data_IF_660228494303
#
_entry.id   IF_660228494303
#
_cell.length_a   1.000
_cell.length_b   1.000
_cell.length_c   1.000
_cell.angle_alpha   90.00
_cell.angle_beta   90.00
_cell.angle_gamma   90.00
#
_symmetry.space_group_name_H-M   'P 1'
#
loop_
_entity.id
_entity.type
_entity.pdbx_description
1 polymer ?
#
# COMPACT_ATOMS: atom_id res chain seq x y z
N UNK A 1 10.92 -3.53 12.99
CA UNK A 1 10.03 -2.86 12.78
C UNK A 1 9.10 -1.93 13.83
N UNK A 2 9.03 -1.09 12.98
CA UNK A 2 8.02 0.29 13.74
C UNK A 2 6.77 1.01 12.47
N UNK A 3 5.97 1.01 13.00
CA UNK A 3 5.34 2.05 12.32
C UNK A 3 4.89 3.52 12.86
N UNK A 4 4.92 3.90 11.82
CA UNK A 4 5.14 5.76 12.42
C UNK A 4 4.24 6.49 11.46
N UNK A 5 3.87 7.68 11.05
CA UNK A 5 3.06 8.17 10.48
C UNK A 5 3.77 8.43 9.15
N UNK A 6 3.75 8.73 7.58
CA UNK A 6 4.04 9.16 6.88
C UNK A 6 4.88 10.21 6.90
N UNK A 7 6.00 10.21 6.18
CA UNK A 7 6.81 11.60 6.17
C UNK A 7 6.83 11.41 4.17
N UNK A 8 7.36 13.00 4.26
CA UNK A 8 7.72 13.51 2.60
C UNK A 8 8.34 12.77 2.17
N UNK A 9 9.62 12.27 2.62
CA UNK A 9 10.26 11.49 1.96
C UNK A 9 9.99 10.00 2.14
N UNK A 10 9.30 9.64 2.37
CA UNK A 10 8.62 7.84 1.96
C UNK A 10 8.00 7.53 1.19
N UNK A 11 7.37 9.04 0.37
CA UNK A 11 6.68 8.85 -0.73
C UNK A 11 7.40 8.52 -2.06
N UNK A 12 8.65 8.51 -2.47
CA UNK A 12 9.06 7.91 -3.32
C UNK A 12 9.60 5.80 -2.84
N UNK A 13 9.31 5.74 -1.79
CA UNK A 13 9.05 4.07 -1.36
C UNK A 13 7.70 3.48 -1.34
N UNK A 14 7.26 4.51 -0.70
CA UNK A 14 5.80 4.37 -0.98
C UNK A 14 5.08 3.90 -2.49
N UNK A 15 5.63 4.82 -3.19
CA UNK A 15 4.85 4.50 -4.71
C UNK A 15 5.88 3.52 -5.05
N UNK A 16 6.89 3.54 -5.16
CA UNK A 16 7.20 2.15 -5.70
C UNK A 16 6.75 0.43 -5.14
N UNK A 17 6.35 0.67 -4.04
CA UNK A 17 5.74 -0.45 -2.71
C UNK A 17 4.47 -0.78 -3.62
N UNK A 18 3.50 0.72 -3.95
CA UNK A 18 2.62 0.26 -4.37
C UNK A 18 2.69 -0.29 -5.84
N UNK A 19 3.30 0.42 -6.59
CA UNK A 19 3.58 -0.36 -8.28
C UNK A 19 3.58 -1.24 -8.27
N UNK A 20 4.64 -2.20 -7.29
CA UNK A 20 5.51 -3.42 -7.43
C UNK A 20 4.25 -4.66 -6.50
N UNK A 21 3.55 -3.97 -5.66
CA UNK A 21 2.15 -4.79 -4.90
C UNK A 21 1.27 -5.17 -5.83
N UNK A 22 1.04 -3.75 -6.72
CA UNK A 22 -0.47 -4.04 -7.63
C UNK A 22 0.09 -5.01 -8.69
N UNK A 23 1.78 -4.75 -9.46
CA UNK A 23 1.40 -5.50 -10.37
C UNK A 23 2.30 -6.97 -10.07
N UNK A 24 2.61 -7.43 -8.63
CA UNK A 24 3.27 -8.52 -9.00
C UNK A 24 2.26 -9.67 -8.46
N UNK A 25 1.44 -9.22 -7.28
CA UNK A 25 0.49 -9.24 -6.72
C UNK A 25 -0.78 -9.86 -7.31
N UNK A 26 -1.44 -8.44 -7.65
CA UNK A 26 -2.77 -8.50 -8.09
C UNK A 26 -2.70 -9.44 -9.87
N UNK A 27 -1.46 -8.94 -10.46
CA UNK A 27 -1.45 -9.58 -11.62
C UNK A 27 -2.20 -11.10 -12.38
N UNK A 28 -2.53 -12.08 -10.49
CA UNK A 28 -3.15 -13.15 -10.43
C UNK A 28 -4.79 -13.13 -10.72
N UNK A 29 -5.60 -12.05 -9.69
CA UNK A 29 -6.96 -11.65 -9.36
C UNK A 29 -7.54 -10.51 -10.51
N UNK A 30 -6.71 -10.00 -11.86
CA UNK A 30 -7.41 -8.70 -12.20
C UNK A 30 -6.72 -8.96 -13.45
N UNK A 31 -7.47 -8.07 -14.44
CA UNK A 31 -6.47 -8.31 -16.21
C UNK A 31 -5.80 -6.81 -15.87
N UNK A 32 -5.01 -7.20 -17.58
CA UNK A 32 -4.06 -6.16 -17.70
C UNK A 32 -4.30 -4.85 -17.56
N UNK A 33 -5.17 -4.65 -17.97
CA UNK A 33 -6.20 -3.15 -18.11
C UNK A 33 -6.46 -2.49 -16.90
N UNK A 34 -6.87 -3.28 -16.24
CA UNK A 34 -6.96 -2.82 -14.50
C UNK A 34 -5.89 -2.37 -13.76
N UNK A 35 -4.39 -3.54 -14.06
CA UNK A 35 -3.51 -3.58 -13.42
C UNK A 35 -2.83 -1.92 -14.19
N UNK A 36 -2.83 -1.65 -15.49
CA UNK A 36 -2.29 -0.63 -15.73
C UNK A 36 -3.24 0.58 -15.28
N UNK A 37 -4.68 0.78 -15.26
CA UNK A 37 -5.17 1.25 -14.80
C UNK A 37 -4.97 2.34 -13.33
N UNK A 38 -4.33 0.79 -12.68
CA UNK A 38 -4.25 1.31 -11.21
C UNK A 38 -2.51 1.67 -10.86
N UNK A 39 -1.98 1.06 -11.57
CA UNK A 39 -0.70 0.79 -11.50
C UNK A 39 -0.02 1.25 -13.03
N UNK A 40 -0.07 2.55 -14.20
CA UNK A 40 0.43 2.65 -15.50
C UNK A 40 2.08 2.25 -15.22
N UNK A 41 2.86 2.36 -15.99
CA UNK A 41 3.90 2.17 -16.10
C UNK A 41 5.14 3.20 -15.60
N UNK A 42 4.13 4.24 -15.31
CA UNK A 42 4.76 5.30 -14.71
C UNK A 42 4.57 5.05 -13.10
N UNK A 43 5.86 4.73 -12.63
CA UNK A 43 5.61 4.72 -10.84
C UNK A 43 5.19 6.08 -10.68
N UNK A 44 5.40 7.46 -11.10
CA UNK A 44 5.27 8.80 -10.79
C UNK A 44 3.61 9.42 -11.03
N UNK A 45 3.21 8.72 -11.63
CA UNK A 45 1.62 8.94 -12.13
C UNK A 45 1.07 9.76 -11.23
N UNK A 46 1.20 9.57 -9.73
CA UNK A 46 0.70 10.26 -8.66
C UNK A 46 1.28 10.52 -7.84
N UNK A 47 1.03 11.99 -7.23
CA UNK A 47 1.67 12.62 -5.87
C UNK A 47 1.40 11.95 -5.07
N UNK A 48 2.16 11.38 -4.29
CA UNK A 48 2.02 10.42 -3.53
C UNK A 48 2.37 11.08 -2.24
N UNK A 49 3.18 11.96 -2.34
CA UNK A 49 3.40 13.28 -0.89
C UNK A 49 2.63 14.05 -0.75
N UNK A 50 1.59 14.45 -1.75
CA UNK A 50 0.46 14.89 -1.74
C UNK A 50 -1.07 14.52 -0.94
N UNK A 51 -1.29 12.89 -1.79
CA UNK A 51 -1.80 12.39 -1.12
C UNK A 51 -1.79 11.76 -0.19
N UNK A 52 -0.65 10.88 0.69
CA UNK A 52 -0.36 10.46 2.04
C UNK A 52 0.07 11.58 2.66
N UNK A 53 -0.20 12.87 2.81
CA UNK A 53 0.23 14.10 3.66
C UNK A 53 -1.41 13.94 3.81
N UNK A 54 -2.25 14.32 2.46
CA UNK A 54 -3.70 14.92 2.86
C UNK A 54 -4.32 13.75 3.92
N UNK A 55 -3.87 12.48 4.08
CA UNK A 55 -4.75 11.51 4.83
C UNK A 55 -4.38 10.97 5.89
N UNK A 56 -4.33 10.32 6.94
CA UNK A 56 -3.89 9.46 7.93
C UNK A 56 -3.23 8.66 7.57
N UNK A 57 -2.05 8.94 6.58
CA UNK A 57 -1.30 7.68 6.78
C UNK A 57 0.26 7.20 7.59
N UNK A 58 -0.07 5.46 7.76
CA UNK A 58 0.61 5.19 8.18
C UNK A 58 1.82 4.65 7.42
N UNK A 59 3.01 4.28 7.86
CA UNK A 59 3.99 3.31 7.01
C UNK A 59 4.41 2.46 8.23
N UNK A 60 4.92 1.20 7.46
CA UNK A 60 5.70 0.24 8.17
C UNK A 60 6.92 0.29 8.11
N UNK A 61 7.98 0.52 8.58
CA UNK A 61 9.09 0.63 8.46
C UNK A 61 9.74 -0.51 8.48
N UNK A 62 11.14 -0.88 8.47
CA UNK A 62 12.05 -2.15 8.80
C UNK A 62 13.74 -1.68 8.28
N UNK A 63 14.26 -1.76 8.86
CA UNK A 63 15.81 -1.44 8.29
C UNK A 63 16.14 -0.33 7.57
N UNK A 64 15.19 0.74 8.04
CA UNK A 64 15.41 1.95 6.67
C UNK A 64 14.39 1.72 5.57
N UNK A 65 13.68 0.44 5.54
CA UNK A 65 13.10 0.16 4.03
C UNK A 65 11.46 0.27 4.35
N UNK A 66 10.82 0.75 3.82
CA UNK A 66 9.01 0.78 4.04
C UNK A 66 8.75 -0.24 3.31
N UNK A 67 8.37 -1.52 4.12
CA UNK A 67 7.85 -2.71 4.15
C UNK A 67 6.25 -2.77 3.56
N UNK A 68 5.22 -1.38 3.96
CA UNK A 68 3.78 -1.26 4.44
C UNK A 68 3.68 0.13 4.20
N UNK A 69 2.69 0.44 3.72
CA UNK A 69 1.60 1.47 4.40
C UNK A 69 0.49 1.58 3.96
N UNK A 70 -0.35 2.17 4.85
CA UNK A 70 -2.08 1.95 5.05
C UNK A 70 -2.88 3.46 5.55
N UNK A 71 -3.83 3.51 5.11
CA UNK A 71 -4.68 4.81 5.80
C UNK A 71 -5.30 4.30 6.79
N UNK A 72 -5.44 5.10 8.15
CA UNK A 72 -6.48 5.14 9.01
C UNK A 72 -7.33 6.24 8.82
N UNK A 73 -8.62 5.88 8.38
CA UNK A 73 -9.83 6.90 9.17
C UNK A 73 -9.94 7.70 10.46
N UNK A 74 -9.94 8.59 10.62
CA UNK A 74 -10.51 8.93 12.50
C UNK A 74 -11.37 8.30 13.04
N UNK A 75 -11.88 7.39 12.56
CA UNK A 75 -13.33 6.73 12.75
C UNK A 75 -12.69 5.52 13.16
N UNK A 76 -11.51 4.58 13.17
CA UNK A 76 -10.76 3.39 13.52
C UNK A 76 -10.86 2.75 11.81
N UNK A 77 -11.30 2.96 11.19
CA UNK A 77 -11.65 2.13 9.79
C UNK A 77 -9.87 1.99 9.08
N UNK A 78 -9.66 1.26 8.59
CA UNK A 78 -8.60 0.89 7.48
C UNK A 78 -9.16 1.27 6.13
N UNK A 79 -8.96 2.40 5.71
CA UNK A 79 -9.23 2.25 4.23
C UNK A 79 -8.37 1.83 3.00
N UNK A 80 -7.17 1.71 3.40
CA UNK A 80 -6.21 0.96 2.84
C UNK A 80 -4.84 0.37 3.27
N UNK A 81 -4.52 -1.03 3.19
CA UNK A 81 -2.79 -1.34 3.81
C UNK A 81 -2.73 -2.49 2.56
N UNK A 82 -1.63 -1.79 2.53
CA UNK A 82 -0.13 -2.83 1.27
C UNK A 82 0.85 -2.77 2.70
N UNK A 83 0.80 -4.19 2.32
CA UNK A 83 2.42 -4.93 2.82
C UNK A 83 3.29 -5.63 1.51
N UNK A 84 4.44 -5.18 1.84
CA UNK A 84 4.97 -6.03 0.93
C UNK A 84 5.32 -7.43 0.30
N UNK A 85 5.72 -7.64 -0.84
CA UNK A 85 5.39 -9.23 -1.20
C UNK A 85 5.63 -10.10 -0.25
N UNK A 86 7.26 -9.78 0.13
CA UNK A 86 8.14 -10.79 1.14
C UNK A 86 8.10 -10.91 1.88
N UNK A 87 6.46 -10.10 2.83
CA UNK A 87 6.08 -10.16 4.44
C UNK A 87 4.73 -10.83 4.50
N UNK A 88 4.66 -10.96 3.34
CA UNK A 88 3.05 -11.18 3.45
C UNK A 88 3.12 -12.87 3.87
N UNK A 89 3.75 -13.89 4.46
CA UNK A 89 4.15 -15.62 5.04
C UNK A 89 4.66 -15.14 6.44
N UNK A 90 5.09 -14.41 7.07
CA UNK A 90 6.10 -14.36 7.72
C UNK A 90 4.68 -14.68 9.45
N UNK A 91 4.87 -15.59 10.00
CA UNK A 91 3.90 -16.16 10.61
C UNK A 91 4.06 -15.11 12.70
N UNK A 92 3.73 -13.75 12.39
CA UNK A 92 3.32 -13.12 13.32
C UNK A 92 2.08 -12.02 12.67
N UNK A 93 1.38 -12.65 12.02
CA UNK A 93 -0.33 -12.69 11.94
C UNK A 93 -1.12 -13.32 11.74
N UNK A 94 -1.75 -13.58 13.29
CA UNK A 94 -2.56 -15.23 13.70
C UNK A 94 -3.61 -14.89 12.80
N UNK A 95 -4.40 -16.13 12.61
CA UNK A 95 -5.36 -16.29 11.41
C UNK A 95 -6.18 -15.45 11.86
N UNK A 96 -6.96 -14.71 11.84
CA UNK A 96 -7.97 -14.01 11.05
C UNK A 96 -8.23 -14.13 9.96
N UNK A 97 -8.64 -15.53 8.83
CA UNK A 97 -8.59 -15.97 8.24
C UNK A 97 -9.47 -14.76 6.77
N UNK A 98 -8.60 -14.87 5.67
CA UNK A 98 -8.86 -13.79 4.52
C UNK A 98 -8.81 -12.61 4.57
N UNK A 99 -7.47 -12.03 4.88
CA UNK A 99 -7.29 -10.51 4.32
C UNK A 99 -7.63 -10.57 2.81
N UNK A 100 -8.76 -10.92 2.49
CA UNK A 100 -9.54 -9.74 1.37
C UNK A 100 -9.75 -8.30 2.19
N UNK A 101 -8.57 -7.44 1.90
CA UNK A 101 -8.52 -6.38 2.07
C UNK A 101 -7.41 -5.49 1.22
N UNK A 102 -7.72 -5.49 -0.12
CA UNK A 102 -7.59 -4.73 -1.61
C UNK A 102 -9.04 -4.12 -1.41
N UNK A 103 -9.10 -3.20 -0.74
CA UNK A 103 -10.25 -1.82 -1.03
C UNK A 103 -9.66 -1.27 -2.33
N UNK A 104 -9.65 -1.12 -2.97
CA UNK A 104 -9.28 -0.11 -4.08
C UNK A 104 -10.50 1.01 -4.10
N UNK A 105 -10.95 2.12 -3.02
CA UNK A 105 -12.21 2.55 -3.31
C UNK A 105 -11.56 3.88 -4.49
N UNK A 106 -11.61 3.66 -5.81
CA UNK A 106 -11.13 4.79 -6.84
C UNK A 106 -12.76 5.62 -7.01
N UNK A 107 -13.41 6.21 -6.04
CA UNK A 107 -14.37 7.09 -6.18
C UNK A 107 -14.22 7.79 -7.52
N UNK A 108 -14.44 7.18 -9.11
CA UNK A 108 -14.55 8.02 -9.92
C UNK A 108 -15.05 10.05 -9.98
#
# INVERSE_FOLDING_TARGET
MEVRLFEIQDAQQVAQLFHDTVREVNIRDYSSAQIKAWAPDNIGFRDWAKVCSSRHTYVAEQEGEIIGFGELEPIGHIDCFYCHKNYQRSVKCSPLSRQKTIKVKIES
#
